data_IF_209402180745
#
_entry.id   IF_209402180745
#
_cell.length_a   1.000
_cell.length_b   1.000
_cell.length_c   1.000
_cell.angle_alpha   90.00
_cell.angle_beta   90.00
_cell.angle_gamma   90.00
#
_symmetry.space_group_name_H-M   'P 1'
#
loop_
_entity.id
_entity.type
_entity.pdbx_description
1 polymer ?
#
# COMPACT_ATOMS: atom_id res chain seq x y z
N UNK A 1 23.99 -0.34 10.92
CA UNK A 1 23.28 0.51 10.62
C UNK A 1 21.32 0.25 10.39
N UNK A 2 21.21 -0.59 9.46
CA UNK A 2 19.94 -1.14 9.07
C UNK A 2 19.21 -1.71 10.29
N UNK A 3 20.57 -2.74 10.95
CA UNK A 3 19.45 -3.66 11.90
C UNK A 3 19.25 -2.56 12.78
N UNK A 4 19.83 -1.81 13.62
CA UNK A 4 20.08 -0.50 14.33
C UNK A 4 18.25 0.05 13.85
N UNK A 5 18.45 0.37 12.74
CA UNK A 5 17.37 1.14 12.46
C UNK A 5 15.83 0.59 12.20
N UNK A 6 16.10 -1.21 12.27
CA UNK A 6 14.82 -1.75 12.21
C UNK A 6 14.73 -2.52 13.60
N UNK A 7 15.35 -2.54 14.65
CA UNK A 7 15.10 -2.26 16.01
C UNK A 7 14.45 -1.11 16.35
N UNK A 8 14.89 0.34 16.46
CA UNK A 8 14.36 1.11 16.42
C UNK A 8 12.86 1.60 16.31
N UNK A 9 12.93 1.24 14.83
CA UNK A 9 11.30 1.19 14.21
C UNK A 9 10.25 0.16 14.84
N UNK A 10 10.86 -1.25 14.96
CA UNK A 10 9.71 -2.30 15.23
C UNK A 10 9.82 -3.06 16.80
N UNK A 11 10.76 -2.11 17.95
CA UNK A 11 10.78 -2.53 19.06
C UNK A 11 11.01 -1.89 19.78
N UNK A 12 11.10 -0.07 19.64
CA UNK A 12 11.77 0.70 20.51
C UNK A 12 10.27 1.88 20.19
N UNK A 13 9.78 1.62 19.13
CA UNK A 13 8.77 2.54 18.49
C UNK A 13 9.49 3.67 18.08
N UNK A 14 10.33 3.85 17.82
CA UNK A 14 11.27 5.29 17.65
C UNK A 14 11.19 5.30 16.25
N UNK A 15 9.99 5.50 15.25
CA UNK A 15 10.19 6.27 14.01
C UNK A 15 10.87 7.20 13.47
N UNK A 16 11.31 8.30 14.09
CA UNK A 16 12.23 9.21 13.67
C UNK A 16 13.67 9.07 14.22
N UNK A 17 14.18 8.21 15.06
CA UNK A 17 15.23 8.13 15.45
C UNK A 17 15.57 6.63 14.14
N UNK A 18 15.40 6.19 13.52
CA UNK A 18 15.30 4.97 12.60
C UNK A 18 15.35 5.97 11.39
N UNK A 19 14.88 6.93 11.22
CA UNK A 19 14.76 7.51 9.53
C UNK A 19 16.16 8.27 9.84
N UNK A 20 16.56 8.52 10.64
CA UNK A 20 17.68 9.50 10.94
C UNK A 20 18.69 8.74 10.69
N UNK A 21 18.66 7.47 11.38
CA UNK A 21 19.81 6.23 11.01
C UNK A 21 19.70 5.70 9.36
N UNK A 22 19.05 5.62 8.85
CA UNK A 22 18.40 5.41 7.25
C UNK A 22 19.13 6.78 6.24
N UNK A 23 18.84 7.72 6.87
CA UNK A 23 19.26 8.69 6.04
C UNK A 23 20.96 8.68 6.30
N UNK A 24 21.63 8.78 7.60
CA UNK A 24 23.12 8.65 8.06
C UNK A 24 23.22 7.47 6.82
N UNK A 25 23.15 6.26 6.91
CA UNK A 25 23.44 5.20 6.01
C UNK A 25 23.25 5.75 4.34
N UNK A 26 22.30 6.56 4.09
CA UNK A 26 22.08 6.41 2.66
C UNK A 26 23.24 7.82 2.41
N UNK A 27 23.40 8.65 3.09
CA UNK A 27 24.81 9.54 2.80
C UNK A 27 25.84 8.99 2.78
N UNK A 28 26.20 7.77 3.93
CA UNK A 28 27.70 7.02 3.81
C UNK A 28 27.82 6.09 2.77
N UNK A 29 26.38 5.63 2.42
CA UNK A 29 26.66 4.71 1.45
C UNK A 29 25.60 4.73 0.47
N UNK A 30 26.36 5.40 -0.74
CA UNK A 30 24.36 5.60 -1.54
C UNK A 30 24.89 5.03 -2.66
N UNK A 31 25.85 4.05 -2.89
CA UNK A 31 25.57 2.80 -3.68
C UNK A 31 25.56 1.47 -3.05
N UNK A 32 25.37 1.22 -1.42
CA UNK A 32 25.02 0.04 -0.69
C UNK A 32 24.29 -1.00 -1.53
N UNK A 33 24.45 -2.41 -2.03
CA UNK A 33 23.30 -3.34 -2.27
C UNK A 33 21.99 -3.09 -1.53
N UNK A 34 22.37 -2.83 -0.15
CA UNK A 34 21.37 -2.91 0.96
C UNK A 34 20.31 -1.26 0.55
N UNK A 35 20.21 -1.09 -0.63
CA UNK A 35 19.31 0.22 -0.99
C UNK A 35 17.99 -0.22 -0.77
N UNK A 36 17.41 -1.64 -1.26
CA UNK A 36 16.43 -1.69 -1.47
C UNK A 36 15.67 -1.90 -0.11
N UNK A 37 16.13 -2.76 0.95
CA UNK A 37 15.98 -2.92 2.21
C UNK A 37 15.82 -1.09 3.05
N UNK A 38 16.71 -0.67 2.65
CA UNK A 38 16.84 0.62 3.18
C UNK A 38 15.83 1.32 2.66
N UNK A 39 14.97 1.32 1.53
CA UNK A 39 14.05 2.31 1.13
C UNK A 39 12.92 1.73 1.70
N UNK A 40 12.83 0.11 2.09
CA UNK A 40 11.68 -0.34 2.54
C UNK A 40 11.11 0.59 3.82
N UNK A 41 12.74 0.32 4.80
CA UNK A 41 12.64 0.80 6.26
C UNK A 41 12.33 2.13 6.28
N UNK A 42 12.97 3.06 5.17
CA UNK A 42 12.53 4.69 5.21
C UNK A 42 10.97 4.88 4.93
N UNK A 43 10.24 3.96 4.06
CA UNK A 43 8.75 3.71 3.88
C UNK A 43 7.87 3.46 4.82
N UNK A 44 7.98 2.58 5.80
CA UNK A 44 7.71 2.13 7.44
C UNK A 44 7.91 3.33 8.06
N UNK A 45 9.04 4.06 8.35
CA UNK A 45 9.15 4.80 9.37
C UNK A 45 8.49 5.92 8.89
N UNK A 46 8.70 6.49 8.03
CA UNK A 46 7.45 7.37 6.99
C UNK A 46 6.16 7.30 7.00
N UNK A 47 5.66 6.42 7.48
CA UNK A 47 4.08 5.74 7.80
C UNK A 47 4.18 6.00 9.13
N UNK A 48 5.14 5.62 9.68
CA UNK A 48 4.72 5.53 11.52
C UNK A 48 4.69 7.09 11.98
N UNK A 49 5.38 7.75 11.27
CA UNK A 49 5.83 9.39 11.22
C UNK A 49 4.06 10.05 11.24
N UNK A 50 3.20 9.50 10.00
CA UNK A 50 2.36 9.91 9.34
C UNK A 50 2.69 10.98 7.79
N UNK A 51 3.85 10.64 7.70
CA UNK A 51 4.93 11.38 6.68
C UNK A 51 4.17 11.31 5.02
N UNK A 52 2.80 10.74 4.93
CA UNK A 52 2.50 10.25 3.73
C UNK A 52 2.40 10.21 2.29
N UNK A 53 2.87 11.32 2.38
CA UNK A 53 3.32 12.06 0.77
C UNK A 53 4.49 12.26 1.07
N UNK A 54 5.73 11.97 1.89
CA UNK A 54 6.93 11.76 1.71
C UNK A 54 7.52 9.64 1.12
N UNK A 55 6.81 9.16 1.69
CA UNK A 55 6.51 7.58 1.37
C UNK A 55 5.71 7.21 0.27
N UNK A 56 4.78 7.99 -0.44
CA UNK A 56 4.11 7.75 -1.75
C UNK A 56 5.65 8.52 -2.34
N UNK A 57 6.31 9.40 -2.43
CA UNK A 57 7.26 9.79 -3.39
C UNK A 57 8.17 8.52 -2.85
N UNK A 58 9.12 8.43 -2.20
CA UNK A 58 9.81 6.85 -1.84
C UNK A 58 9.03 5.51 -2.86
N UNK A 59 8.05 5.53 -2.62
CA UNK A 59 7.30 4.27 -3.01
C UNK A 59 7.32 4.30 -5.04
N UNK A 60 7.02 5.66 -5.61
CA UNK A 60 6.99 5.83 -6.86
C UNK A 60 8.41 5.95 -7.41
N UNK A 61 9.54 5.55 -6.68
CA UNK A 61 10.61 5.02 -7.10
C UNK A 61 11.64 3.77 -6.91
N UNK A 62 10.39 3.29 -6.46
CA UNK A 62 10.96 1.56 -5.87
C UNK A 62 10.29 0.98 -6.90
N UNK A 63 11.18 0.21 -7.60
CA UNK A 63 10.94 -1.16 -8.03
C UNK A 63 10.37 -1.99 -7.39
N UNK A 64 8.91 -2.40 -7.29
CA UNK A 64 8.05 -3.30 -6.29
C UNK A 64 7.87 -4.71 -6.77
N UNK A 65 8.19 -5.17 -8.34
CA UNK A 65 8.08 -6.34 -8.73
C UNK A 65 8.95 -7.11 -8.11
N UNK A 66 8.86 -8.90 -8.05
CA UNK A 66 9.18 -9.70 -7.58
C UNK A 66 10.29 -9.32 -6.49
N UNK A 67 9.60 -8.75 -5.54
CA UNK A 67 9.98 -8.13 -4.04
C UNK A 67 9.60 -9.13 -3.57
N UNK A 68 10.26 -9.50 -2.39
CA UNK A 68 8.71 -10.15 -0.94
C UNK A 68 8.28 -8.83 -0.65
N UNK A 69 6.91 -9.58 -0.44
CA UNK A 69 5.82 -8.73 -0.12
C UNK A 69 5.40 -7.25 -0.81
N UNK A 70 5.09 -7.39 -2.12
CA UNK A 70 5.27 -6.73 -3.35
C UNK A 70 3.62 -6.31 -3.37
N UNK A 71 2.77 -7.35 -2.88
CA UNK A 71 1.38 -7.05 -2.65
C UNK A 71 1.02 -5.81 -1.77
N UNK A 72 1.07 -6.38 -0.55
CA UNK A 72 1.56 -5.07 0.39
C UNK A 72 1.64 -3.82 0.13
N UNK A 73 3.03 -3.53 -0.53
CA UNK A 73 3.68 -2.28 -0.80
C UNK A 73 2.70 -1.79 -2.28
N UNK A 74 1.83 -2.47 -2.96
CA UNK A 74 1.48 -2.11 -4.09
C UNK A 74 0.13 -1.81 -3.29
N UNK A 75 -0.60 -2.61 -2.26
CA UNK A 75 -1.59 -1.95 -1.99
C UNK A 75 -1.39 -0.54 -1.18
N UNK A 76 -0.32 -0.02 -0.12
CA UNK A 76 0.10 0.85 0.63
C UNK A 76 0.19 1.71 -0.59
N UNK A 77 0.64 1.91 -1.82
CA UNK A 77 1.19 2.95 -2.73
C UNK A 77 -0.32 3.01 -3.37
N UNK A 78 -1.24 2.39 -3.70
CA UNK A 78 -2.62 2.10 -4.25
C UNK A 78 -3.32 3.38 -3.18
N UNK A 79 -3.25 2.73 -2.21
CA UNK A 79 -4.18 3.62 -0.90
C UNK A 79 -3.69 4.94 -0.82
N UNK A 80 -1.99 5.56 -0.77
CA UNK A 80 -1.32 6.72 -0.48
C UNK A 80 -1.81 7.45 -2.15
N UNK A 81 -1.62 6.73 -3.23
CA UNK A 81 -2.27 7.07 -4.92
C UNK A 81 -3.28 7.58 -4.92
N UNK A 82 -4.30 7.03 -3.98
CA UNK A 82 -6.05 7.44 -4.50
C UNK A 82 -6.63 8.64 -2.87
N UNK A 83 -5.71 8.38 -2.30
CA UNK A 83 -5.39 9.70 -1.19
C UNK A 83 -5.25 11.02 -1.69
N UNK A 84 -4.38 10.64 -2.86
CA UNK A 84 -3.88 11.85 -3.78
C UNK A 84 -4.40 12.12 -5.02
N UNK A 85 -5.63 11.49 -5.52
CA UNK A 85 -6.58 11.66 -6.17
C UNK A 85 -5.82 10.90 -7.58
N UNK A 86 -4.65 10.38 -7.33
CA UNK A 86 -4.21 10.23 -8.52
C UNK A 86 -4.62 8.51 -9.18
N UNK A 87 -6.13 8.68 -9.53
CA UNK A 87 -7.33 7.18 -9.52
C UNK A 87 -6.61 6.02 -10.51
N UNK A 88 -6.07 6.46 -11.33
CA UNK A 88 -5.97 5.43 -12.81
C UNK A 88 -4.52 5.35 -12.04
N UNK A 89 -3.77 5.74 -11.16
CA UNK A 89 -2.41 4.90 -10.84
C UNK A 89 -2.93 3.72 -9.82
N UNK A 90 -3.65 4.65 -8.95
CA UNK A 90 -4.22 4.09 -7.42
C UNK A 90 -4.73 2.45 -8.06
N UNK A 91 -5.19 2.66 -9.34
CA UNK A 91 -6.29 1.25 -9.77
C UNK A 91 -5.18 0.15 -10.18
N UNK A 92 -4.16 1.01 -11.06
CA UNK A 92 -3.02 -0.22 -11.72
C UNK A 92 -2.34 -0.63 -10.43
N UNK A 93 -1.87 0.15 -9.45
CA UNK A 93 -1.37 -0.29 -8.39
C UNK A 93 -1.97 -1.82 -7.57
N UNK A 94 -3.55 -1.63 -7.38
CA UNK A 94 -4.58 -2.73 -6.87
C UNK A 94 -4.85 -4.02 -7.89
N UNK A 95 -4.84 -3.98 -8.97
CA UNK A 95 -4.32 -4.65 -10.06
C UNK A 95 -3.19 -5.71 -9.79
N UNK A 96 -2.06 -5.23 -9.86
CA UNK A 96 -0.96 -5.75 -9.24
C UNK A 96 -1.25 -6.37 -7.85
N UNK A 97 -1.14 -5.22 -6.73
CA UNK A 97 -1.56 -6.05 -5.91
C UNK A 97 -2.41 -7.52 -5.52
N UNK A 98 -3.49 -7.37 -6.67
CA UNK A 98 -4.56 -8.82 -6.73
C UNK A 98 -3.56 -9.66 -7.34
N UNK A 99 -2.78 -9.36 -8.45
CA UNK A 99 -2.14 -10.31 -9.51
C UNK A 99 -0.98 -10.75 -8.41
N UNK A 100 -0.56 -10.35 -7.07
CA UNK A 100 0.52 -10.72 -6.21
C UNK A 100 0.11 -10.86 -4.98
N UNK A 101 -1.41 -11.14 -5.04
CA UNK A 101 -1.50 -11.32 -3.49
C UNK A 101 -2.08 -12.72 -3.19
N UNK A 102 -2.29 -13.63 -3.68
CA UNK A 102 -2.51 -14.99 -4.07
C UNK A 102 -2.10 -15.40 -2.64
N UNK A 103 -3.09 -15.34 -1.94
CA UNK A 103 -2.53 -16.31 -0.56
C UNK A 103 -2.69 -15.31 -0.03
N UNK A 104 -2.49 -14.16 0.82
CA UNK A 104 -2.93 -13.18 1.97
C UNK A 104 -4.17 -12.27 1.75
N UNK A 105 -5.17 -13.06 2.65
CA UNK A 105 -6.21 -12.07 3.02
C UNK A 105 -6.82 -10.79 2.87
N UNK A 106 -5.34 -10.47 3.62
CA UNK A 106 -5.48 -9.15 4.55
C UNK A 106 -5.15 -8.17 3.55
N UNK A 107 -4.15 -8.40 2.26
CA UNK A 107 -4.03 -7.60 1.11
C UNK A 107 -4.81 -7.85 0.14
N UNK A 108 -5.27 -8.92 -0.04
CA UNK A 108 -6.63 -9.20 -1.26
C UNK A 108 -7.58 -8.12 -1.08
N UNK A 109 -8.16 -8.43 0.76
CA UNK A 109 -9.68 -7.55 0.98
C UNK A 109 -9.30 -6.09 0.75
N UNK A 110 -7.95 -5.48 0.98
CA UNK A 110 -7.46 -3.70 0.69
C UNK A 110 -7.59 -3.28 -0.28
N UNK A 111 -6.90 -4.69 -1.24
CA UNK A 111 -7.05 -4.02 -2.97
C UNK A 111 -8.00 -4.34 -3.23
N UNK A 112 -8.85 -5.49 -3.47
CA UNK A 112 -10.56 -5.54 -3.90
C UNK A 112 -11.06 -4.01 -3.58
N UNK A 113 -11.23 -3.54 -2.16
CA UNK A 113 -12.23 -2.57 -1.91
C UNK A 113 -11.17 -1.51 -2.69
N UNK A 114 -10.00 -1.05 -2.84
CA UNK A 114 -9.48 -0.10 -3.08
C UNK A 114 -9.72 0.05 -4.97
N UNK A 115 -9.88 -0.65 -5.36
CA UNK A 115 -10.24 -1.01 -7.31
C UNK A 115 -11.31 -0.52 -6.85
N UNK A 116 -12.53 -0.88 -5.94
CA UNK A 116 -14.35 -0.60 -6.53
C UNK A 116 -13.51 0.56 -6.35
N UNK A 117 -13.08 1.52 -5.46
CA UNK A 117 -13.20 2.68 -4.80
C UNK A 117 -12.74 3.37 -6.16
N UNK A 118 -11.46 2.82 -7.03
CA UNK A 118 -10.47 3.67 -7.76
C UNK A 118 -11.52 3.88 -9.14
N UNK A 119 -12.15 2.36 -9.52
CA UNK A 119 -13.18 2.35 -10.38
C UNK A 119 -14.30 3.40 -10.52
N UNK A 120 -15.11 3.37 -9.37
CA UNK A 120 -16.47 4.40 -9.39
C UNK A 120 -15.77 5.89 -9.46
N UNK A 121 -14.45 6.05 -9.30
CA UNK A 121 -13.94 7.54 -9.23
C UNK A 121 -13.69 7.76 -10.61
N UNK A 122 -13.09 6.54 -11.81
CA UNK A 122 -13.04 6.93 -12.99
C UNK A 122 -14.06 6.59 -14.34
N UNK A 123 -15.41 6.04 -13.30
CA UNK A 123 -16.53 6.00 -13.71
C UNK A 123 -16.50 4.47 -14.64
N UNK A 124 -15.94 3.56 -14.36
CA UNK A 124 -15.96 2.31 -14.43
C UNK A 124 -17.26 1.59 -13.39
N UNK A 125 -18.30 1.79 -13.61
CA UNK A 125 -19.42 1.66 -12.32
C UNK A 125 -19.30 0.24 -12.36
N UNK A 126 -19.44 -0.22 -13.72
CA UNK A 126 -19.75 -1.70 -14.08
C UNK A 126 -18.52 -2.31 -13.40
N UNK A 127 -17.71 -2.15 -13.35
CA UNK A 127 -16.16 -3.15 -13.05
C UNK A 127 -16.52 -2.60 -11.26
N UNK A 128 -16.54 -1.64 -10.75
CA UNK A 128 -16.84 -0.97 -9.25
C UNK A 128 -17.58 -2.15 -8.19
N UNK A 129 -18.86 -2.58 -9.38
CA UNK A 129 -20.05 -3.46 -8.82
C UNK A 129 -19.28 -4.85 -8.70
N UNK A 130 -18.52 -5.41 -9.98
CA UNK A 130 -18.04 -6.67 -9.61
C UNK A 130 -17.01 -6.43 -8.69
N UNK A 131 -16.21 -6.00 -8.50
CA UNK A 131 -15.03 -5.59 -7.32
C UNK A 131 -15.62 -6.12 -6.32
N UNK A 132 -16.70 -5.34 -5.95
CA UNK A 132 -17.75 -5.48 -4.55
C UNK A 132 -18.85 -6.73 -4.24
N UNK A 133 -19.06 -7.09 -5.20
CA UNK A 133 -19.69 -8.40 -5.73
C UNK A 133 -18.65 -9.36 -5.12
N UNK A 134 -17.23 -9.48 -5.71
CA UNK A 134 -16.25 -10.53 -5.52
C UNK A 134 -16.28 -10.46 -3.94
N UNK A 135 -16.02 -8.62 -3.59
CA UNK A 135 -15.45 -8.31 -1.90
C UNK A 135 -16.13 -9.30 -1.02
N UNK A 136 -17.44 -8.73 -1.26
CA UNK A 136 -18.41 -9.40 -0.03
C UNK A 136 -18.81 -11.33 -0.03
N UNK A 137 -18.57 -11.67 -1.82
CA UNK A 137 -18.75 -13.62 -1.61
C UNK A 137 -16.93 -13.84 -0.62
N UNK A 138 -16.14 -13.18 -1.20
CA UNK A 138 -14.63 -14.01 -0.07
C UNK A 138 -14.94 -13.40 1.18
N UNK A 139 -15.34 -11.89 1.50
CA UNK A 139 -15.38 -11.46 2.81
C UNK A 139 -16.46 -10.71 3.35
N UNK A 140 -17.53 -11.71 3.36
CA UNK A 140 -18.67 -11.53 4.05
C UNK A 140 -19.12 -11.01 5.64
N UNK A 141 -17.96 -10.47 5.97
CA UNK A 141 -17.69 -10.17 7.48
C UNK A 141 -16.77 -9.48 7.12
N UNK A 142 -15.74 -8.97 6.34
CA UNK A 142 -14.53 -8.21 6.08
C UNK A 142 -15.26 -6.79 6.80
N UNK A 143 -13.92 -5.88 7.09
CA UNK A 143 -13.59 -4.49 7.61
C UNK A 143 -14.89 -3.48 6.84
N UNK A 144 -15.45 -3.53 5.34
CA UNK A 144 -15.87 -2.72 4.42
C UNK A 144 -17.07 -3.55 4.15
N UNK A 145 -17.64 -4.33 4.29
CA UNK A 145 -18.60 -5.43 3.87
C UNK A 145 -20.14 -4.62 4.55
N UNK A 146 -20.62 -3.80 5.10
CA UNK A 146 -21.70 -3.31 5.44
C UNK A 146 -21.49 -1.87 4.39
N UNK A 147 -20.29 -1.34 3.78
CA UNK A 147 -20.37 -0.31 2.95
C UNK A 147 -20.53 -1.05 1.79
N UNK A 148 -20.05 -2.14 1.35
CA UNK A 148 -19.93 -2.63 -0.11
C UNK A 148 -21.61 -3.25 -0.09
N UNK A 149 -22.60 -3.48 0.62
CA UNK A 149 -23.66 -3.82 0.62
C UNK A 149 -24.59 -2.65 0.43
N UNK A 150 -24.03 -1.36 1.24
CA UNK A 150 -25.04 0.12 0.70
C UNK A 150 -24.63 0.37 -0.78
N UNK A 151 -23.07 0.39 -1.14
CA UNK A 151 -22.83 0.70 -2.61
C UNK A 151 -23.57 -0.07 -3.27
N UNK A 152 -23.92 -1.21 -3.19
CA UNK A 152 -24.73 -2.57 -4.05
C UNK A 152 -26.22 -1.87 -4.14
N UNK A 153 -26.56 -2.00 -2.99
CA UNK A 153 -28.00 -1.28 -3.04
C UNK A 153 -28.19 -0.04 -3.50
N UNK A 154 -27.53 0.63 -3.90
CA UNK A 154 -28.17 1.87 -4.08
C UNK A 154 -28.55 2.22 -5.44
N UNK A 155 -29.51 3.37 -5.99
CA UNK A 155 -30.37 3.03 -7.05
C UNK A 155 -28.88 3.22 -7.90
N UNK A 156 -29.22 3.26 -9.20
CA UNK A 156 -28.12 3.53 -10.75
C UNK A 156 -28.41 4.98 -11.01
#
# INVERSE_FOLDING_TARGET
>A
MLGQALRRLRNEHDPAGALDILTRHASLFPQSPLTSERSVLEVEALLALGRRDEALLRLDRMSLDNTPRSAERYVVRGELRARAQRWSEAGADFDQALAHGKGSPVWQERALWGRAATRTHTGDHAGARADLQIYLQLYPTGRFASEAERLLAAPR
#
